data_IF_375058250168
#
_entry.id   IF_375058250168
#
_cell.length_a   1.000
_cell.length_b   1.000
_cell.length_c   1.000
_cell.angle_alpha   90.00
_cell.angle_beta   90.00
_cell.angle_gamma   90.00
#
_symmetry.space_group_name_H-M   'P 1'
#
loop_
_entity.id
_entity.type
_entity.pdbx_description
1 polymer ?
#
# COMPACT_ATOMS: atom_id res chain seq x y z
N UNK A 1 -21.44 -11.49 -30.83
CA UNK A 1 -21.17 -10.22 -29.43
C UNK A 1 -20.18 -10.82 -28.56
N UNK A 2 -18.86 -11.06 -28.88
CA UNK A 2 -17.91 -10.96 -27.52
C UNK A 2 -16.99 -10.48 -27.26
N UNK A 3 -16.82 -9.31 -25.89
CA UNK A 3 -16.64 -8.53 -25.79
C UNK A 3 -14.92 -9.11 -24.92
N UNK A 4 -13.81 -9.52 -25.90
CA UNK A 4 -12.35 -9.18 -24.96
C UNK A 4 -11.67 -8.36 -24.07
N UNK A 5 -12.09 -8.53 -23.02
CA UNK A 5 -11.25 -7.07 -22.20
C UNK A 5 -10.14 -7.95 -22.44
N UNK A 6 -9.64 -6.84 -23.22
CA UNK A 6 -7.58 -6.98 -23.64
C UNK A 6 -7.24 -6.17 -22.37
N UNK A 7 -6.47 -6.67 -21.64
CA UNK A 7 -6.04 -6.21 -20.57
C UNK A 7 -4.85 -5.71 -21.09
N UNK A 8 -4.72 -4.61 -20.54
CA UNK A 8 -4.20 -3.35 -21.07
C UNK A 8 -3.06 -3.51 -20.55
N UNK A 9 -1.45 -4.29 -20.57
CA UNK A 9 0.10 -3.89 -20.00
C UNK A 9 0.14 -2.27 -19.90
N UNK A 10 -0.10 -2.14 -18.16
CA UNK A 10 0.87 -1.00 -17.80
C UNK A 10 2.08 -1.97 -17.35
N UNK A 11 2.82 -2.05 -17.71
CA UNK A 11 4.55 -2.68 -17.60
C UNK A 11 4.54 -1.90 -15.52
N UNK A 12 4.77 -3.25 -14.90
CA UNK A 12 5.74 -3.22 -14.22
C UNK A 12 6.51 -2.24 -13.20
N UNK A 13 5.51 -2.12 -12.19
CA UNK A 13 5.77 -2.21 -10.83
C UNK A 13 4.69 -2.81 -9.99
N UNK A 14 4.28 -3.66 -10.54
CA UNK A 14 3.18 -4.43 -9.69
C UNK A 14 3.61 -6.13 -10.13
N UNK A 15 5.12 -6.48 -10.22
CA UNK A 15 5.83 -7.83 -9.87
C UNK A 15 6.72 -7.33 -8.55
N UNK A 16 6.59 -8.19 -7.57
CA UNK A 16 7.13 -8.58 -6.08
C UNK A 16 5.83 -8.83 -5.34
N UNK A 17 4.90 -9.11 -5.91
CA UNK A 17 4.04 -10.19 -4.54
C UNK A 17 3.28 -11.26 -5.45
N UNK A 18 3.68 -11.78 -6.60
CA UNK A 18 3.34 -13.10 -7.52
C UNK A 18 4.21 -13.87 -8.24
N UNK A 19 5.02 -14.23 -7.25
CA UNK A 19 6.28 -15.13 -7.53
C UNK A 19 6.90 -15.29 -5.98
N UNK A 20 6.42 -15.60 -5.05
CA UNK A 20 7.37 -16.30 -3.69
C UNK A 20 6.73 -18.00 -3.90
N UNK A 21 7.11 -18.46 -4.95
CA UNK A 21 7.29 -20.19 -5.34
C UNK A 21 8.48 -20.05 -5.32
N UNK A 22 9.68 -19.39 -4.71
CA UNK A 22 11.28 -20.19 -4.58
C UNK A 22 11.19 -20.52 -3.04
N UNK A 23 11.46 -21.54 -2.42
CA UNK A 23 11.82 -21.79 -1.03
C UNK A 23 12.64 -20.99 -0.61
N UNK A 24 12.65 -20.21 0.11
CA UNK A 24 13.84 -19.51 1.03
C UNK A 24 13.12 -19.43 2.21
N UNK A 25 13.93 -20.16 3.38
CA UNK A 25 14.00 -20.42 4.69
C UNK A 25 14.13 -19.32 5.76
N UNK A 26 12.78 -19.10 6.38
CA UNK A 26 12.73 -17.80 7.12
C UNK A 26 12.43 -18.67 8.17
N UNK A 27 13.90 -18.40 9.37
CA UNK A 27 13.69 -19.38 10.21
C UNK A 27 12.72 -18.90 11.60
N UNK A 28 11.51 -18.79 11.14
CA UNK A 28 10.63 -18.65 12.51
C UNK A 28 10.69 -19.73 13.57
N UNK A 29 10.93 -18.71 14.57
CA UNK A 29 11.23 -20.06 15.73
C UNK A 29 10.12 -21.05 15.86
N UNK A 30 10.28 -21.78 15.81
CA UNK A 30 8.72 -22.92 15.92
C UNK A 30 9.31 -24.05 16.93
N UNK A 31 8.21 -23.92 18.07
CA UNK A 31 7.72 -24.29 19.70
C UNK A 31 6.50 -25.21 19.40
N UNK A 32 7.03 -26.58 19.79
CA UNK A 32 6.14 -27.91 19.94
C UNK A 32 5.83 -27.87 21.50
N UNK A 33 4.60 -28.01 21.11
CA UNK A 33 3.64 -28.40 22.62
C UNK A 33 4.30 -28.05 23.87
N UNK A 34 4.22 -26.07 23.61
CA UNK A 34 5.20 -25.03 24.79
C UNK A 34 4.06 -24.89 25.78
N UNK A 35 4.41 -25.38 26.73
CA UNK A 35 3.78 -24.65 27.87
C UNK A 35 3.31 -23.52 28.24
N UNK A 36 3.83 -22.42 27.78
CA UNK A 36 3.96 -21.18 27.63
C UNK A 36 4.21 -20.36 26.23
N UNK A 37 3.86 -19.21 25.94
CA UNK A 37 3.75 -18.53 24.97
C UNK A 37 4.44 -16.68 25.21
N UNK A 38 5.94 -16.99 24.87
CA UNK A 38 6.39 -15.83 25.03
C UNK A 38 6.21 -14.76 23.08
N UNK A 39 4.96 -14.32 23.72
CA UNK A 39 4.71 -13.49 22.15
C UNK A 39 5.64 -12.33 22.03
N UNK A 40 6.74 -12.49 20.94
CA UNK A 40 7.94 -11.34 20.85
C UNK A 40 6.79 -10.27 19.98
N UNK A 41 7.81 -8.83 20.08
CA UNK A 41 6.86 -7.82 18.98
C UNK A 41 8.03 -8.45 17.65
N UNK A 42 6.64 -8.63 16.36
CA UNK A 42 6.77 -8.41 15.05
C UNK A 42 6.39 -7.38 14.45
N UNK A 43 7.07 -6.80 13.18
CA UNK A 43 6.70 -6.04 12.22
C UNK A 43 6.80 -6.84 11.06
N UNK A 44 5.29 -6.86 10.13
CA UNK A 44 5.07 -7.64 8.97
C UNK A 44 6.48 -7.11 7.94
N UNK A 45 7.35 -7.88 7.85
CA UNK A 45 8.35 -7.17 6.85
C UNK A 45 7.89 -7.49 5.43
N UNK A 46 7.92 -6.47 4.31
CA UNK A 46 8.41 -6.94 2.79
C UNK A 46 9.13 -7.08 2.08
N UNK A 47 10.12 -8.14 3.12
CA UNK A 47 11.66 -8.22 3.20
C UNK A 47 11.87 -9.79 3.40
N UNK A 48 12.68 -10.17 2.39
CA UNK A 48 12.37 -11.60 2.11
C UNK A 48 12.54 -12.36 3.57
N UNK A 49 13.89 -12.01 4.46
CA UNK A 49 14.82 -12.19 5.49
C UNK A 49 14.60 -12.39 6.71
N UNK A 50 13.04 -12.07 7.39
CA UNK A 50 12.39 -11.41 8.58
C UNK A 50 11.09 -12.24 9.00
N UNK A 51 11.30 -13.08 10.50
CA UNK A 51 10.33 -13.61 10.66
C UNK A 51 8.97 -12.91 10.31
N UNK A 52 7.95 -12.82 10.26
CA UNK A 52 6.79 -12.03 10.64
C UNK A 52 6.20 -12.59 12.02
N UNK A 53 6.51 -13.57 12.74
CA UNK A 53 5.82 -14.02 13.72
C UNK A 53 6.54 -15.61 14.29
N UNK A 54 6.22 -15.97 14.98
CA UNK A 54 7.00 -17.57 16.28
C UNK A 54 5.71 -18.64 15.62
N UNK A 55 6.06 -19.52 15.12
CA UNK A 55 5.19 -20.57 14.92
C UNK A 55 5.30 -21.10 15.75
N UNK A 56 3.85 -21.83 16.46
CA UNK A 56 3.53 -22.88 17.74
C UNK A 56 2.58 -23.93 17.56
N UNK A 57 3.16 -25.01 17.34
CA UNK A 57 2.80 -26.01 17.45
C UNK A 57 2.26 -26.96 18.35
N UNK A 58 0.51 -27.73 18.25
CA UNK A 58 0.32 -28.21 19.75
C UNK A 58 -0.78 -29.28 19.19
N UNK A 59 -0.51 -30.55 19.82
CA UNK A 59 -0.38 -31.80 19.56
C UNK A 59 -1.47 -32.53 20.41
N UNK A 60 -2.48 -33.73 20.61
CA UNK A 60 -2.80 -33.98 21.20
C UNK A 60 -2.77 -34.13 22.74
N UNK A 61 -0.97 -33.74 23.23
CA UNK A 61 -0.16 -33.35 24.37
C UNK A 61 -1.13 -32.39 25.23
N UNK A 62 -1.38 -31.39 24.38
CA UNK A 62 -1.68 -29.94 24.77
C UNK A 62 -3.45 -29.89 25.00
N UNK A 63 -4.28 -30.80 24.26
CA UNK A 63 -5.55 -30.86 24.69
C UNK A 63 -6.49 -30.66 25.85
N UNK A 64 -7.18 -29.45 25.51
CA UNK A 64 -8.02 -29.07 26.99
C UNK A 64 -7.34 -27.94 27.72
N UNK A 65 -6.34 -27.68 27.58
CA UNK A 65 -5.32 -26.98 28.16
C UNK A 65 -4.98 -25.21 27.88
N UNK A 66 -5.08 -24.56 29.17
CA UNK A 66 -4.84 -23.31 28.88
C UNK A 66 -3.60 -22.48 29.31
N UNK A 67 -2.81 -22.80 27.99
CA UNK A 67 -2.00 -22.17 27.75
C UNK A 67 -1.24 -21.08 28.00
N UNK A 68 -1.19 -20.45 28.82
CA UNK A 68 -0.69 -18.68 29.18
C UNK A 68 0.15 -18.10 27.93
N UNK A 69 0.03 -16.92 27.78
CA UNK A 69 0.19 -16.22 26.63
C UNK A 69 0.63 -14.68 26.99
N UNK A 70 2.32 -14.66 26.86
CA UNK A 70 2.82 -13.03 27.83
C UNK A 70 3.16 -12.48 26.38
N UNK A 71 2.70 -11.31 26.52
CA UNK A 71 3.07 -10.32 25.50
C UNK A 71 4.19 -9.35 25.84
N UNK A 72 5.34 -9.47 24.94
CA UNK A 72 6.32 -8.99 25.42
C UNK A 72 6.54 -7.87 24.96
N UNK A 73 5.69 -7.40 24.90
CA UNK A 73 5.73 -5.26 23.94
C UNK A 73 4.00 -5.64 24.29
N UNK A 74 3.71 -4.11 24.48
CA UNK A 74 2.54 -3.05 24.53
C UNK A 74 2.06 -3.03 22.91
N UNK A 75 0.68 -3.84 22.59
CA UNK A 75 0.34 -3.24 21.56
C UNK A 75 -1.00 -4.33 21.24
N UNK A 76 -1.26 -5.04 19.62
CA UNK A 76 -2.11 -6.02 19.35
C UNK A 76 -1.51 -7.04 19.24
N UNK A 77 -2.17 -8.41 19.71
CA UNK A 77 -1.84 -9.73 19.97
C UNK A 77 -2.35 -9.89 18.83
N UNK A 78 -1.88 -10.73 17.67
CA UNK A 78 -2.09 -11.16 16.89
C UNK A 78 -2.00 -12.99 17.23
N UNK A 79 -2.95 -13.65 16.58
CA UNK A 79 -3.08 -14.48 16.45
C UNK A 79 -3.41 -15.48 15.49
N UNK A 80 -2.18 -16.01 14.68
CA UNK A 80 -3.15 -16.65 13.31
C UNK A 80 -3.53 -17.88 13.18
N UNK A 81 -4.86 -18.35 14.24
CA UNK A 81 -6.07 -18.96 14.26
C UNK A 81 -6.88 -18.67 14.86
N UNK A 82 -8.12 -19.08 14.46
CA UNK A 82 -9.18 -18.93 14.92
C UNK A 82 -10.00 -19.69 15.99
N UNK A 83 -9.14 -19.01 17.16
CA UNK A 83 -8.96 -18.88 18.94
C UNK A 83 -9.54 -18.17 19.41
N UNK A 84 -10.47 -19.00 21.02
CA UNK A 84 -10.89 -17.35 21.71
C UNK A 84 -9.81 -17.54 22.57
N UNK A 85 -9.72 -16.15 22.91
CA UNK A 85 -8.63 -15.98 24.15
C UNK A 85 -9.24 -15.18 25.28
N UNK A 86 -8.16 -15.73 26.33
CA UNK A 86 -9.24 -15.03 28.16
C UNK A 86 -8.08 -14.34 28.55
N UNK A 87 -8.25 -13.81 29.89
CA UNK A 87 -7.95 -12.83 30.31
C UNK A 87 -6.99 -13.96 31.91
N UNK A 88 -6.76 -13.18 32.85
CA UNK A 88 -5.67 -13.51 33.65
C UNK A 88 -6.75 -14.57 34.85
N UNK A 89 -8.29 -13.71 34.45
CA UNK A 89 -9.01 -14.47 35.47
C UNK A 89 -9.91 -15.18 34.73
N UNK A 90 -9.49 -16.12 33.71
CA UNK A 90 -10.06 -16.75 32.06
C UNK A 90 -11.25 -16.70 32.01
N UNK A 91 -11.80 -15.39 32.01
CA UNK A 91 -12.95 -15.13 31.56
C UNK A 91 -12.37 -14.34 29.64
N UNK A 92 -13.48 -14.99 28.64
CA UNK A 92 -13.05 -13.99 27.72
C UNK A 92 -13.07 -12.73 27.37
N UNK A 93 -11.96 -12.73 26.19
CA UNK A 93 -11.84 -11.30 25.83
C UNK A 93 -12.46 -11.41 24.80
N UNK A 94 -12.75 -9.53 24.66
CA UNK A 94 -13.42 -9.00 23.56
C UNK A 94 -12.42 -9.49 22.28
N UNK A 95 -12.42 -10.01 21.38
CA UNK A 95 -11.51 -9.84 19.97
C UNK A 95 -12.08 -9.33 18.87
N UNK A 96 -11.13 -9.44 17.76
CA UNK A 96 -11.49 -8.69 16.73
C UNK A 96 -11.05 -9.90 15.57
N UNK A 97 -11.79 -10.51 14.74
CA UNK A 97 -11.83 -11.52 13.88
C UNK A 97 -11.70 -11.10 12.77
N UNK A 98 -10.93 -11.49 11.72
CA UNK A 98 -10.26 -10.78 10.46
C UNK A 98 -11.03 -12.21 9.85
N UNK A 99 -11.44 -12.16 9.48
CA UNK A 99 -12.37 -13.42 8.45
C UNK A 99 -11.93 -13.81 7.23
N UNK A 100 -11.00 -13.09 6.54
CA UNK A 100 -9.94 -13.78 5.48
C UNK A 100 -9.07 -14.66 5.59
N UNK A 101 -8.52 -14.58 6.60
CA UNK A 101 -7.13 -15.06 6.88
C UNK A 101 -7.70 -15.77 8.45
N UNK A 102 -8.49 -16.27 8.76
CA UNK A 102 -9.15 -16.61 10.18
C UNK A 102 -8.35 -15.85 11.62
N UNK A 103 -7.71 -14.86 11.49
CA UNK A 103 -6.87 -14.27 12.35
C UNK A 103 -7.93 -13.70 13.67
N UNK A 104 -6.98 -13.76 14.99
CA UNK A 104 -7.49 -13.26 16.03
C UNK A 104 -6.50 -12.10 16.40
N UNK A 105 -7.47 -10.27 16.61
CA UNK A 105 -6.47 -9.34 17.19
C UNK A 105 -6.91 -9.47 18.41
N UNK A 106 -6.00 -8.96 19.75
CA UNK A 106 -6.58 -8.34 21.13
C UNK A 106 -5.69 -6.91 20.82
N UNK A 107 -6.37 -6.02 20.70
CA UNK A 107 -5.79 -4.72 20.85
C UNK A 107 -5.24 -4.43 22.05
N UNK A 108 -4.52 -3.22 22.66
CA UNK A 108 -4.80 -2.77 23.61
C UNK A 108 -3.77 -3.49 24.59
N UNK A 109 -3.45 -5.00 24.33
CA UNK A 109 -2.03 -5.89 25.38
C UNK A 109 -1.32 -4.84 26.11
N UNK A 110 -0.77 -5.07 27.12
CA UNK A 110 0.21 -4.79 27.90
C UNK A 110 1.74 -5.79 27.65
N UNK A 111 2.84 -5.07 28.03
CA UNK A 111 3.54 -6.02 28.36
C UNK A 111 3.43 -6.91 30.11
N UNK A 112 3.73 -7.84 29.83
CA UNK A 112 3.72 -8.31 31.44
C UNK A 112 2.45 -9.36 31.37
N UNK A 113 1.61 -8.52 31.40
CA UNK A 113 0.13 -9.18 31.40
C UNK A 113 0.11 -10.81 30.96
N UNK A 114 -0.66 -11.06 31.27
CA UNK A 114 -1.06 -12.58 30.84
C UNK A 114 -2.38 -12.86 30.49
N UNK A 115 -2.85 -13.84 29.05
CA UNK A 115 -3.48 -13.95 28.22
C UNK A 115 -3.50 -15.69 28.23
N UNK A 116 -4.27 -15.90 27.84
CA UNK A 116 -4.79 -17.78 27.88
C UNK A 116 -5.72 -17.94 26.46
N UNK A 117 -4.93 -18.58 25.50
CA UNK A 117 -5.56 -19.81 25.05
C UNK A 117 -6.12 -20.95 25.65
N UNK A 118 -7.33 -21.38 24.70
CA UNK A 118 -7.91 -22.74 25.42
C UNK A 118 -7.24 -23.28 24.56
N UNK A 119 -7.30 -24.27 24.29
CA UNK A 119 -6.84 -25.21 23.70
C UNK A 119 -8.18 -25.88 23.14
N UNK A 120 -8.78 -26.76 22.02
CA UNK A 120 -9.89 -27.93 21.91
C UNK A 120 -9.64 -28.64 22.87
N UNK A 121 -10.81 -29.16 23.64
CA UNK A 121 -10.91 -30.85 24.02
C UNK A 121 -10.23 -32.25 22.73
N UNK A 122 -10.38 -32.38 22.02
CA UNK A 122 -10.05 -32.79 20.77
C UNK A 122 -8.95 -31.82 19.58
N UNK A 123 -8.10 -32.75 19.64
CA UNK A 123 -6.93 -32.08 18.39
C UNK A 123 -7.01 -33.46 18.19
N UNK A 124 -7.45 -33.19 16.62
CA UNK A 124 -7.25 -34.20 15.56
C UNK A 124 -5.83 -34.89 15.12
N UNK A 125 -4.78 -33.99 14.87
CA UNK A 125 -3.31 -34.07 14.52
C UNK A 125 -2.77 -32.64 14.97
N UNK A 126 -2.69 -31.55 14.55
CA UNK A 126 -1.68 -30.79 15.39
C UNK A 126 -2.74 -29.30 15.29
N UNK A 127 -2.83 -28.65 16.66
CA UNK A 127 -3.32 -27.02 16.28
C UNK A 127 -1.87 -26.40 16.17
N UNK A 128 -2.19 -25.57 14.81
CA UNK A 128 -0.90 -24.81 14.84
C UNK A 128 -1.58 -23.12 14.39
N UNK A 129 -0.85 -22.04 15.17
CA UNK A 129 -0.92 -20.67 15.25
C UNK A 129 0.41 -20.05 15.19
N UNK A 130 0.32 -18.61 14.92
CA UNK A 130 1.48 -17.85 14.63
C UNK A 130 1.33 -17.13 16.14
N UNK A 131 1.81 -16.56 16.70
CA UNK A 131 1.62 -15.66 18.07
C UNK A 131 2.86 -14.68 17.88
N UNK A 132 2.01 -13.58 17.93
CA UNK A 132 3.45 -12.21 17.99
C UNK A 132 2.43 -10.70 18.76
N UNK A 133 3.22 -9.54 19.33
CA UNK A 133 2.48 -8.81 19.20
C UNK A 133 3.16 -7.92 18.43
N UNK A 134 1.91 -6.88 17.58
CA UNK A 134 1.88 -6.10 16.30
C UNK A 134 2.21 -4.87 17.42
N UNK A 135 3.03 -3.95 17.05
CA UNK A 135 3.06 -2.78 17.59
C UNK A 135 1.86 -2.04 16.77
N UNK A 136 1.17 -1.01 17.97
CA UNK A 136 -0.08 0.06 17.24
C UNK A 136 0.13 1.15 17.21
N UNK A 137 -0.22 1.94 16.23
CA UNK A 137 -0.11 3.89 16.51
C UNK A 137 1.25 3.51 15.56
N UNK A 138 1.64 2.90 15.05
CA UNK A 138 3.14 3.47 14.40
C UNK A 138 3.45 4.54 13.88
N UNK A 139 4.10 5.18 14.40
CA UNK A 139 5.13 6.70 14.06
C UNK A 139 6.80 6.84 14.29
N UNK A 140 7.54 6.96 13.77
CA UNK A 140 7.24 6.64 11.93
C UNK A 140 6.81 6.14 11.17
N UNK A 141 6.05 5.61 10.05
CA UNK A 141 6.25 4.89 8.86
C UNK A 141 7.34 4.76 8.67
N UNK A 142 8.08 3.40 7.90
CA UNK A 142 9.11 2.73 6.82
C UNK A 142 8.25 2.11 5.75
N UNK A 143 9.25 2.64 4.64
CA UNK A 143 8.74 1.91 3.70
C UNK A 143 9.16 0.57 3.48
N UNK A 144 8.07 -0.32 3.08
CA UNK A 144 8.42 -1.53 2.72
C UNK A 144 8.25 -2.66 4.18
N UNK A 145 7.44 -1.63 4.85
CA UNK A 145 6.78 -2.41 6.18
C UNK A 145 5.01 -2.82 6.27
N UNK A 146 4.44 -3.40 6.52
CA UNK A 146 3.16 -3.52 6.70
C UNK A 146 3.05 -3.74 8.35
N UNK A 147 1.89 -2.53 8.57
CA UNK A 147 2.02 -2.51 9.64
C UNK A 147 0.62 -3.08 10.05
N UNK A 148 -0.01 -3.72 10.96
CA UNK A 148 -1.17 -3.98 11.52
C UNK A 148 -2.05 -2.71 12.48
N UNK A 149 -3.03 -2.03 12.42
CA UNK A 149 -2.94 -1.16 13.02
C UNK A 149 -4.97 -1.29 13.84
N UNK A 150 -4.85 -0.84 15.28
CA UNK A 150 -6.18 -0.45 15.48
C UNK A 150 -6.95 0.67 15.07
N UNK A 151 -8.13 0.70 15.04
CA UNK A 151 -9.13 2.01 15.18
C UNK A 151 -10.03 2.55 16.62
N UNK A 152 -9.87 3.70 16.84
CA UNK A 152 -9.99 4.60 17.34
C UNK A 152 -11.17 5.51 17.31
N UNK A 153 -11.83 5.21 16.72
CA UNK A 153 -13.21 6.24 16.34
C UNK A 153 -12.09 7.47 16.48
N UNK A 154 -11.05 7.61 16.15
CA UNK A 154 -10.63 9.46 16.14
C UNK A 154 -9.32 9.49 14.96
N UNK A 155 -8.46 10.65 14.30
CA UNK A 155 -7.98 10.70 13.55
C UNK A 155 -6.35 10.06 13.92
N UNK A 156 -5.84 9.13 13.40
CA UNK A 156 -4.87 8.54 13.84
C UNK A 156 -3.38 9.24 12.99
N UNK A 157 -2.25 9.76 13.38
CA UNK A 157 -1.47 10.40 12.43
C UNK A 157 0.04 9.31 12.78
N UNK A 158 0.28 9.13 11.16
CA UNK A 158 1.28 8.09 11.09
C UNK A 158 2.42 9.26 10.25
N UNK A 159 3.58 9.54 10.92
CA UNK A 159 4.49 10.48 9.86
C UNK A 159 5.20 9.55 9.28
N UNK A 160 5.96 10.41 7.93
CA UNK A 160 6.95 9.35 7.44
C UNK A 160 7.76 10.64 6.68
N UNK A 161 9.15 10.15 6.19
CA UNK A 161 9.88 11.07 5.33
C UNK A 161 10.30 10.62 4.49
N UNK A 162 10.47 11.85 3.13
CA UNK A 162 10.84 11.44 1.71
C UNK A 162 11.93 12.04 1.77
N UNK A 163 12.61 11.45 1.21
CA UNK A 163 14.26 11.82 0.81
C UNK A 163 14.24 12.56 -0.55
N UNK A 164 13.96 11.77 -1.72
CA UNK A 164 14.04 12.56 -2.82
C UNK A 164 12.46 12.78 -3.46
N UNK A 165 12.48 13.38 -4.71
CA UNK A 165 11.42 13.37 -5.57
C UNK A 165 10.94 11.65 -5.51
N UNK A 166 9.62 11.40 -5.51
CA UNK A 166 9.48 10.35 -5.62
C UNK A 166 7.81 9.98 -5.75
N UNK A 167 7.60 8.90 -6.95
CA UNK A 167 6.23 8.06 -6.69
C UNK A 167 5.80 7.44 -5.08
N UNK A 168 4.91 7.66 -4.20
CA UNK A 168 4.79 7.11 -3.01
C UNK A 168 3.03 6.54 -3.58
N UNK A 169 3.28 4.73 -3.37
CA UNK A 169 2.11 3.96 -2.92
C UNK A 169 1.76 3.94 -1.94
N UNK A 170 0.76 3.74 -1.25
CA UNK A 170 0.11 3.84 -0.17
C UNK A 170 -0.73 2.83 -0.17
N UNK A 171 -0.83 1.45 0.61
CA UNK A 171 -2.00 0.51 0.76
C UNK A 171 -2.36 0.73 2.08
N UNK A 172 -3.76 0.49 1.93
CA UNK A 172 -4.74 0.32 3.09
C UNK A 172 -5.84 -1.05 3.16
N UNK A 173 -5.55 -1.47 3.95
CA UNK A 173 -6.89 -2.93 3.74
C UNK A 173 -7.40 -2.88 5.45
N UNK A 174 -8.90 -3.05 5.19
CA UNK A 174 -9.27 -3.04 6.83
C UNK A 174 -9.59 -4.87 6.47
N UNK A 175 -9.19 -5.20 7.69
CA UNK A 175 -8.79 -6.59 7.95
C UNK A 175 -10.41 -7.45 8.59
N UNK A 176 -11.35 -6.78 9.09
CA UNK A 176 -12.45 -7.33 9.99
C UNK A 176 -13.85 -6.65 9.00
N UNK A 177 -14.83 -7.58 9.56
CA UNK A 177 -15.97 -6.98 8.92
C UNK A 177 -16.37 -5.68 10.15
N UNK A 178 -16.90 -4.47 9.51
CA UNK A 178 -17.40 -3.57 10.31
C UNK A 178 -18.66 -2.46 9.46
N UNK A 179 -19.68 -2.39 10.40
CA UNK A 179 -20.53 -1.26 10.42
C UNK A 179 -19.60 0.32 9.19
N UNK A 180 -18.80 0.81 10.20
CA UNK A 180 -18.19 1.86 9.64
C UNK A 180 -16.56 1.68 8.47
N UNK A 181 -16.53 2.24 7.46
CA UNK A 181 -15.09 2.32 6.76
C UNK A 181 -13.92 3.11 6.87
N UNK A 182 -12.88 2.51 6.83
CA UNK A 182 -12.05 3.44 7.13
C UNK A 182 -11.55 4.30 6.21
N UNK A 183 -11.15 5.56 6.70
CA UNK A 183 -10.78 6.75 5.90
C UNK A 183 -9.36 7.16 6.24
N UNK A 184 -8.92 7.89 5.27
CA UNK A 184 -7.56 8.03 4.77
C UNK A 184 -7.03 9.08 4.00
N UNK A 185 -6.09 9.75 4.40
CA UNK A 185 -5.82 10.65 3.39
C UNK A 185 -3.69 11.60 3.73
N UNK A 186 -3.34 12.12 2.75
CA UNK A 186 -2.41 12.58 3.17
C UNK A 186 -2.25 13.96 3.61
N UNK A 187 -1.08 14.68 4.39
CA UNK A 187 -0.59 15.36 4.96
C UNK A 187 0.55 15.77 4.49
N UNK A 188 1.12 17.33 4.31
CA UNK A 188 2.76 17.57 4.33
C UNK A 188 2.77 18.69 5.49
N UNK A 189 3.62 18.54 6.06
CA UNK A 189 4.66 19.91 6.20
C UNK A 189 4.96 21.00 5.97
N UNK A 190 4.01 22.28 5.96
CA UNK A 190 4.66 22.93 4.95
C UNK A 190 4.89 24.49 5.79
N UNK A 191 6.06 25.51 6.55
CA UNK A 191 5.98 26.50 7.43
C UNK A 191 5.37 25.90 8.69
N UNK A 192 5.84 24.57 9.18
CA UNK A 192 5.78 24.07 10.62
C UNK A 192 4.08 24.00 10.69
N UNK A 193 3.45 23.72 9.57
CA UNK A 193 1.87 23.69 9.45
C UNK A 193 1.19 22.29 8.57
N UNK A 194 0.68 21.63 9.30
CA UNK A 194 -0.03 20.40 8.12
C UNK A 194 -0.46 20.90 7.27
N UNK A 195 -0.67 20.63 6.26
CA UNK A 195 -1.62 20.32 4.37
C UNK A 195 -2.26 19.28 4.29
N UNK A 196 -3.38 19.53 4.44
CA UNK A 196 -4.57 18.62 3.34
C UNK A 196 -3.65 18.36 1.52
N UNK A 197 -2.74 17.26 1.18
CA UNK A 197 -2.31 17.51 -0.22
C UNK A 197 -3.09 16.41 -1.27
N UNK A 198 -4.28 15.66 -0.99
CA UNK A 198 -4.63 14.69 -1.52
C UNK A 198 -5.81 14.52 -1.17
N UNK A 199 -7.01 13.95 -1.83
CA UNK A 199 -8.55 13.54 -1.74
C UNK A 199 -8.27 12.68 -0.09
N UNK A 200 -9.72 12.05 0.32
CA UNK A 200 -9.94 11.23 1.12
C UNK A 200 -10.34 10.37 0.90
N UNK A 201 -9.70 9.37 0.85
CA UNK A 201 -10.06 7.46 0.49
C UNK A 201 -10.81 7.26 1.17
N UNK A 202 -11.48 6.15 0.79
CA UNK A 202 -12.52 5.26 1.70
C UNK A 202 -12.10 3.80 1.09
N UNK A 203 -11.76 2.80 2.15
CA UNK A 203 -11.65 1.61 2.11
C UNK A 203 -12.52 0.85 2.98
N UNK A 204 -13.27 0.04 1.83
CA UNK A 204 -14.83 -0.50 2.46
C UNK A 204 -14.40 -1.74 3.10
N UNK A 205 -15.19 -1.37 4.59
CA UNK A 205 -14.32 -2.14 5.92
C UNK A 205 -14.57 -4.16 5.41
N UNK A 206 -16.32 -4.53 4.65
CA UNK A 206 -16.65 -5.78 4.10
C UNK A 206 -16.42 -5.87 2.80
N UNK A 207 -15.82 -5.11 1.69
CA UNK A 207 -15.27 -5.37 0.48
C UNK A 207 -13.56 -6.14 0.68
N UNK A 208 -13.25 -6.23 1.73
CA UNK A 208 -11.50 -7.18 2.01
C UNK A 208 -11.04 -6.73 0.60
N UNK A 209 -11.04 -5.28 0.18
CA UNK A 209 -10.14 -4.77 -1.27
C UNK A 209 -8.72 -4.16 -0.18
N UNK A 210 -7.64 -4.36 -0.52
CA UNK A 210 -6.78 -3.42 -0.86
C UNK A 210 -7.36 -1.91 -1.96
N UNK A 211 -6.98 -0.89 -1.05
CA UNK A 211 -7.38 0.59 -1.74
C UNK A 211 -5.85 0.86 -1.81
N UNK A 212 -5.11 1.02 -3.02
CA UNK A 212 -3.95 1.55 -3.23
C UNK A 212 -4.07 2.85 -3.49
N UNK A 213 -3.14 4.10 -2.97
CA UNK A 213 -3.45 5.04 -3.14
C UNK A 213 -1.87 5.74 -3.85
N UNK A 214 -1.69 6.28 -5.18
CA UNK A 214 -0.68 6.79 -5.59
C UNK A 214 -0.23 8.42 -5.61
N UNK A 215 0.74 9.11 -5.42
CA UNK A 215 0.75 10.11 -5.87
C UNK A 215 2.06 10.60 -5.33
N UNK A 216 2.58 12.05 -6.39
CA UNK A 216 3.92 12.33 -6.41
C UNK A 216 4.68 13.13 -5.17
N UNK A 217 5.29 12.60 -4.64
CA UNK A 217 6.07 13.75 -3.87
C UNK A 217 7.29 14.43 -3.84
N UNK A 218 7.52 15.28 -3.38
CA UNK A 218 9.21 15.93 -3.21
C UNK A 218 9.87 15.72 -1.80
N UNK A 219 10.96 15.85 -1.84
CA UNK A 219 11.94 15.77 -0.72
C UNK A 219 10.96 16.78 0.74
N UNK A 220 10.48 15.97 1.49
CA UNK A 220 10.19 16.58 3.01
C UNK A 220 9.13 15.54 4.18
N UNK A 221 8.69 16.54 4.81
CA UNK A 221 7.90 15.32 6.52
C UNK A 221 6.03 15.12 5.51
N UNK A 222 5.77 14.00 5.98
CA UNK A 222 4.25 14.33 5.50
C UNK A 222 3.60 12.97 6.72
N UNK A 223 2.58 13.18 6.75
CA UNK A 223 1.79 11.81 7.95
C UNK A 223 0.76 11.88 6.80
N UNK A 224 0.49 10.15 6.83
CA UNK A 224 -0.81 9.11 6.55
C UNK A 224 -1.64 9.94 7.90
N UNK A 225 -2.66 10.22 7.55
CA UNK A 225 -3.92 10.26 8.24
C UNK A 225 -5.39 9.33 8.14
N UNK A 226 -5.14 8.49 9.09
CA UNK A 226 -6.26 7.38 8.77
C UNK A 226 -6.80 7.89 10.40
N UNK A 227 -8.65 7.07 9.92
CA UNK A 227 -9.82 6.79 10.46
C UNK A 227 -10.74 5.98 10.24
N UNK A 228 -10.57 4.84 11.89
CA UNK A 228 -10.73 3.81 11.75
C UNK A 228 -11.72 3.51 12.98
N UNK A 229 -12.78 2.81 13.11
CA UNK A 229 -14.08 3.05 14.31
C UNK A 229 -13.01 1.79 15.36
N UNK A 230 -13.17 1.75 16.59
CA UNK A 230 -12.82 1.33 17.57
C UNK A 230 -13.97 -0.40 17.33
N UNK A 231 -12.78 -1.44 17.45
CA UNK A 231 -13.23 -2.38 17.14
C UNK A 231 -12.75 -3.28 15.61
N UNK A 232 -12.11 -1.86 14.85
CA UNK A 232 -11.52 -2.93 13.75
C UNK A 232 -9.64 -2.63 13.61
N UNK A 233 -9.55 -3.76 12.59
CA UNK A 233 -8.28 -3.87 12.90
C UNK A 233 -7.99 -3.02 11.05
N UNK A 234 -6.86 -2.36 10.29
CA UNK A 234 -6.33 -2.61 9.58
C UNK A 234 -5.27 -2.70 9.08
N UNK A 235 -4.71 -2.42 7.92
CA UNK A 235 -3.33 -3.00 7.91
C UNK A 235 -2.82 -2.02 6.53
N UNK A 236 -1.69 -1.02 6.92
CA UNK A 236 -1.42 -0.22 5.99
C UNK A 236 0.33 -0.64 5.87
N UNK A 237 0.72 -0.11 4.43
CA UNK A 237 2.29 0.15 3.53
C UNK A 237 2.54 0.88 3.32
N UNK A 238 3.81 1.45 3.21
CA UNK A 238 4.28 2.65 2.10
C UNK A 238 5.30 1.60 1.09
N UNK A 239 5.14 2.00 -0.15
CA UNK A 239 6.04 2.07 -1.00
C UNK A 239 6.65 3.29 -1.78
N UNK A 240 8.04 3.27 -1.86
CA UNK A 240 8.57 4.77 -2.21
C UNK A 240 9.46 4.02 -3.07
N UNK A 241 9.18 4.79 -4.80
CA UNK A 241 9.87 5.14 -5.82
C UNK A 241 10.38 6.09 -6.49
N UNK A 242 11.57 6.01 -5.51
CA UNK A 242 12.69 7.52 -6.14
C UNK A 242 12.17 8.04 -7.94
N UNK A 243 12.21 8.85 -8.48
CA UNK A 243 11.93 9.82 -9.65
C UNK A 243 12.21 10.84 -9.42
N UNK A 244 13.69 10.84 -11.11
CA UNK A 244 14.59 12.33 -11.02
C UNK A 244 14.15 13.08 -11.02
N UNK A 245 14.28 14.14 -10.65
CA UNK A 245 14.20 16.11 -11.24
C UNK A 245 14.54 16.15 -12.12
N UNK A 246 15.21 15.80 -13.11
CA UNK A 246 15.98 16.01 -14.71
C UNK A 246 14.74 16.17 -15.55
N UNK A 247 13.64 16.89 -15.65
CA UNK A 247 12.64 16.45 -16.26
C UNK A 247 12.82 17.94 -16.90
N UNK A 248 12.47 17.55 -18.69
CA UNK A 248 11.92 18.53 -19.69
C UNK A 248 11.20 19.50 -19.92
N UNK A 249 11.26 20.93 -19.33
CA UNK A 249 10.52 21.51 -19.34
C UNK A 249 10.10 22.53 -20.60
N UNK A 250 11.14 22.95 -21.32
CA UNK A 250 11.62 23.28 -23.10
C UNK A 250 10.65 22.51 -24.37
N UNK A 251 9.73 22.49 -25.11
CA UNK A 251 9.61 22.09 -26.38
C UNK A 251 10.80 21.45 -26.76
N UNK A 252 12.13 22.21 -27.43
CA UNK A 252 13.16 21.82 -27.93
C UNK A 252 14.21 21.44 -27.73
N UNK A 253 13.87 21.33 -26.24
CA UNK A 253 14.91 19.31 -25.10
C UNK A 253 14.21 18.71 -24.85
N UNK A 254 12.87 18.58 -25.32
CA UNK A 254 12.16 17.58 -25.44
C UNK A 254 12.56 16.35 -25.04
N UNK A 255 12.27 15.49 -23.82
CA UNK A 255 13.02 13.85 -23.74
C UNK A 255 12.53 12.87 -24.76
N UNK A 256 13.44 12.29 -25.40
CA UNK A 256 13.08 11.24 -26.37
C UNK A 256 12.84 10.38 -26.06
N UNK A 257 11.22 9.30 -26.66
CA UNK A 257 10.95 8.26 -26.19
C UNK A 257 10.91 7.53 -27.32
N UNK A 258 12.00 6.39 -27.07
CA UNK A 258 12.03 5.08 -28.48
C UNK A 258 11.02 4.35 -28.07
N UNK A 259 10.75 3.53 -29.37
CA UNK A 259 9.98 2.29 -29.66
C UNK A 259 9.60 1.31 -28.41
N UNK A 260 9.01 1.13 -27.88
CA UNK A 260 8.94 -0.07 -27.41
C UNK A 260 9.11 0.16 -25.77
N UNK A 261 9.90 1.38 -25.28
CA UNK A 261 9.90 1.90 -24.15
C UNK A 261 9.07 2.81 -23.63
N UNK A 262 8.86 2.63 -22.32
CA UNK A 262 8.47 3.77 -21.61
C UNK A 262 9.24 4.83 -20.71
N UNK A 263 8.56 5.67 -20.38
CA UNK A 263 9.17 6.83 -19.29
C UNK A 263 8.08 7.15 -18.53
N UNK A 264 8.16 7.10 -17.53
CA UNK A 264 7.84 7.71 -16.18
C UNK A 264 8.37 9.16 -15.80
N UNK A 265 7.17 9.28 -15.46
CA UNK A 265 7.41 11.17 -14.76
C UNK A 265 6.19 10.96 -13.74
N UNK A 266 6.45 11.95 -12.72
CA UNK A 266 5.09 12.11 -11.43
C UNK A 266 5.25 13.87 -12.06
N UNK A 267 4.22 14.22 -11.47
CA UNK A 267 4.01 15.66 -10.66
C UNK A 267 3.83 15.60 -9.08
N UNK A 268 4.60 16.40 -8.58
CA UNK A 268 3.89 17.01 -7.07
C UNK A 268 3.43 18.23 -6.93
N UNK A 269 2.53 18.24 -5.90
CA UNK A 269 1.71 19.82 -5.28
C UNK A 269 2.30 20.68 -5.43
N UNK A 270 3.30 20.77 -5.61
CA UNK A 270 4.50 22.14 -5.38
C UNK A 270 5.06 22.60 -7.00
N UNK A 271 5.03 21.51 -8.06
CA UNK A 271 5.58 21.25 -9.45
C UNK A 271 4.56 22.43 -10.33
N UNK A 272 4.59 23.13 -11.24
CA UNK A 272 4.10 24.06 -12.47
C UNK A 272 4.22 23.76 -13.69
N UNK A 273 5.83 23.37 -13.84
CA UNK A 273 6.26 23.43 -15.47
C UNK A 273 6.00 21.70 -15.87
N UNK A 274 5.40 22.33 -17.17
CA UNK A 274 4.68 20.87 -18.41
C UNK A 274 6.00 20.35 -18.86
N UNK A 275 5.89 19.22 -18.88
CA UNK A 275 7.00 18.51 -19.32
C UNK A 275 7.00 17.82 -21.09
N UNK A 276 7.45 17.68 -21.25
CA UNK A 276 7.75 17.50 -22.99
C UNK A 276 8.72 16.20 -23.43
N UNK A 277 7.97 15.86 -24.15
CA UNK A 277 8.97 14.51 -25.37
C UNK A 277 8.65 14.41 -26.65
N UNK A 278 9.33 13.69 -27.22
CA UNK A 278 9.68 13.75 -28.65
C UNK A 278 9.27 11.87 -28.63
N UNK A 279 8.67 11.95 -29.67
CA UNK A 279 8.30 10.38 -29.80
C UNK A 279 8.27 10.69 -32.31
N UNK A 280 9.39 9.87 -31.87
CA UNK A 280 9.68 9.78 -33.95
C UNK A 280 9.03 8.52 -34.07
N UNK A 281 8.06 8.66 -35.08
CA UNK A 281 7.17 7.76 -35.47
C UNK A 281 7.85 6.89 -37.28
N UNK A 282 8.58 5.84 -37.05
CA UNK A 282 8.87 5.62 -38.41
C UNK A 282 7.75 4.71 -39.66
N UNK A 283 7.05 4.45 -38.78
CA UNK A 283 5.65 3.85 -39.60
C UNK A 283 4.42 4.05 -38.58
N UNK A 284 3.29 3.99 -39.05
CA UNK A 284 1.39 4.31 -38.33
C UNK A 284 2.04 3.50 -36.50
N UNK A 285 1.98 4.14 -35.55
CA UNK A 285 2.33 3.49 -34.57
C UNK A 285 1.26 4.42 -33.24
N UNK A 286 1.32 3.95 -31.60
CA UNK A 286 0.55 3.97 -30.84
C UNK A 286 1.36 4.70 -29.53
N UNK A 287 0.50 6.04 -29.41
CA UNK A 287 1.02 6.97 -28.38
C UNK A 287 0.12 6.55 -27.13
N UNK A 288 0.59 5.49 -26.00
CA UNK A 288 -0.11 4.69 -24.88
C UNK A 288 0.39 5.84 -23.99
N UNK A 289 -0.42 6.79 -22.95
CA UNK A 289 -0.15 7.38 -21.86
C UNK A 289 -1.45 6.72 -20.80
N UNK A 290 -0.42 6.77 -19.27
CA UNK A 290 -1.12 5.84 -18.49
C UNK A 290 -1.20 7.14 -17.60
N UNK A 291 -2.00 7.35 -16.59
CA UNK A 291 -1.85 8.26 -15.29
C UNK A 291 -2.34 7.38 -14.09
N UNK A 292 -1.72 7.66 -12.91
CA UNK A 292 -1.95 6.97 -11.72
C UNK A 292 -2.01 8.41 -10.15
N UNK A 293 -3.17 8.86 -10.19
CA UNK A 293 -3.38 10.43 -9.84
C UNK A 293 -4.36 10.38 -8.57
N UNK A 294 -4.31 10.54 -7.51
CA UNK A 294 -5.39 10.74 -6.36
C UNK A 294 -6.15 11.96 -6.66
N UNK A 295 -5.74 12.99 -6.89
CA UNK A 295 -6.14 14.28 -6.78
C UNK A 295 -5.83 14.74 -8.40
N UNK A 296 -6.41 16.34 -8.61
CA UNK A 296 -6.41 16.80 -9.82
C UNK A 296 -6.42 16.51 -11.33
N UNK A 297 -6.03 16.65 -12.05
CA UNK A 297 -6.30 16.59 -13.32
C UNK A 297 -5.14 16.79 -14.44
N UNK A 298 -4.70 15.11 -15.02
CA UNK A 298 -3.41 15.42 -16.21
C UNK A 298 -4.04 16.47 -17.53
N UNK A 299 -3.23 17.48 -17.85
CA UNK A 299 -3.58 17.37 -19.33
C UNK A 299 -2.45 17.11 -20.72
N UNK A 300 -2.83 16.40 -21.64
CA UNK A 300 -1.98 15.81 -22.43
C UNK A 300 -2.26 16.12 -23.64
N UNK A 301 -1.13 17.05 -24.45
CA UNK A 301 -1.16 17.67 -25.64
C UNK A 301 -0.46 17.04 -26.41
N UNK A 302 -0.53 16.74 -27.73
CA UNK A 302 -0.32 15.97 -28.90
C UNK A 302 0.11 17.26 -29.35
N UNK A 303 1.54 17.36 -30.43
CA UNK A 303 1.67 18.20 -31.34
C UNK A 303 2.52 17.33 -32.92
N UNK A 304 2.25 17.37 -33.56
CA UNK A 304 3.16 16.88 -34.87
C UNK A 304 4.20 18.38 -35.42
N UNK A 305 5.15 17.49 -35.41
CA UNK A 305 6.82 18.93 -36.06
C UNK A 305 6.21 19.40 -37.06
N UNK A 306 6.48 21.02 -37.04
CA UNK A 306 5.83 21.67 -38.10
C UNK A 306 4.94 22.40 -38.41
N UNK A 307 3.79 21.77 -37.15
CA UNK A 307 2.75 22.36 -37.02
C UNK A 307 2.53 22.95 -35.20
N UNK A 308 1.56 24.62 -35.79
CA UNK A 308 1.32 25.04 -34.32
C UNK A 308 0.42 24.79 -33.57
N UNK A 309 -0.77 24.66 -34.38
CA UNK A 309 -1.78 24.24 -33.63
C UNK A 309 -2.09 22.60 -33.20
N UNK A 310 -2.59 22.43 -31.54
CA UNK A 310 -2.64 21.12 -31.29
C UNK A 310 -3.33 19.78 -31.81
N UNK A 311 -2.49 19.05 -32.03
CA UNK A 311 -3.75 17.61 -33.24
C UNK A 311 -4.55 17.03 -32.20
N UNK A 312 -4.24 16.79 -31.07
CA UNK A 312 -4.69 16.16 -29.96
C UNK A 312 -4.54 16.19 -28.38
N UNK A 313 -5.81 16.34 -27.54
CA UNK A 313 -5.42 17.09 -26.41
C UNK A 313 -6.72 15.79 -25.71
N UNK A 314 -5.80 15.32 -24.69
CA UNK A 314 -6.27 14.17 -23.32
C UNK A 314 -6.20 14.68 -22.45
N UNK A 315 -7.51 14.38 -21.51
CA UNK A 315 -7.52 14.83 -20.14
C UNK A 315 -7.65 13.34 -19.08
N UNK A 316 -6.49 13.35 -17.63
CA UNK A 316 -6.64 12.17 -17.42
C UNK A 316 -7.29 12.56 -15.64
N UNK A 317 -8.16 11.72 -14.95
CA UNK A 317 -8.29 11.54 -13.81
C UNK A 317 -8.24 10.59 -13.23
N UNK A 318 -7.40 10.48 -12.32
CA UNK A 318 -7.68 8.32 -11.36
C UNK A 318 -6.91 7.98 -12.27
N UNK A 319 -6.66 7.03 -12.54
CA UNK A 319 -6.53 5.64 -12.90
C UNK A 319 -7.10 5.61 -14.08
N UNK A 320 -6.54 5.86 -15.39
CA UNK A 320 -6.75 5.83 -16.44
C UNK A 320 -5.82 5.53 -17.76
N UNK A 321 -6.15 5.11 -18.97
CA UNK A 321 -5.10 4.99 -19.93
C UNK A 321 -6.12 5.26 -21.38
N UNK A 322 -5.13 6.20 -22.07
CA UNK A 322 -5.92 6.38 -23.17
C UNK A 322 -4.48 6.53 -25.05
N UNK A 323 -4.87 5.57 -25.73
CA UNK A 323 -4.01 5.50 -26.70
C UNK A 323 -4.73 6.21 -27.92
N UNK A 324 -3.50 7.12 -28.59
CA UNK A 324 -3.57 7.98 -29.71
C UNK A 324 -2.57 7.76 -30.86
N UNK A 325 -3.34 7.10 -31.85
CA UNK A 325 -2.02 6.25 -33.09
C UNK A 325 -2.11 7.55 -33.92
N UNK A 326 -0.66 7.13 -34.28
CA UNK A 326 0.31 8.45 -35.17
C UNK A 326 0.46 7.58 -36.28
N UNK A 327 0.51 8.45 -37.36
CA UNK A 327 1.16 8.10 -39.12
C UNK A 327 3.05 8.67 -38.91
N UNK A 328 3.37 7.81 -39.86
CA UNK A 328 4.87 8.15 -39.47
C UNK A 328 5.34 10.14 -39.60
N UNK A 329 6.27 10.05 -38.92
CA UNK A 329 6.37 11.89 -38.68
C UNK A 329 7.11 11.40 -37.12
N UNK A 330 7.07 12.58 -36.88
CA UNK A 330 7.49 13.20 -35.62
C UNK A 330 6.68 14.28 -34.72
N UNK A 331 6.61 13.47 -33.47
CA UNK A 331 5.41 14.10 -32.66
C UNK A 331 6.69 14.53 -31.20
N UNK A 332 5.62 16.41 -30.65
CA UNK A 332 5.50 16.49 -29.12
C UNK A 332 4.28 16.14 -28.66
N UNK A 333 4.63 15.49 -26.87
CA UNK A 333 4.16 15.19 -26.10
C UNK A 333 4.32 16.40 -25.31
N UNK A 334 3.06 16.81 -24.92
CA UNK A 334 3.07 17.81 -23.70
C UNK A 334 2.19 17.40 -22.96
N UNK A 335 2.81 17.01 -21.25
CA UNK A 335 2.17 16.82 -19.97
C UNK A 335 2.02 18.13 -19.35
N UNK A 336 0.98 17.99 -18.79
CA UNK A 336 0.42 19.55 -17.88
C UNK A 336 -0.26 19.19 -16.45
N UNK A 337 -0.25 19.82 -15.30
CA UNK A 337 -1.15 20.16 -14.65
C UNK A 337 -2.12 20.60 -14.77
N UNK A 338 -3.43 20.56 -14.02
CA UNK A 338 -5.02 21.28 -14.64
C UNK A 338 -5.15 20.93 -13.22
N UNK A 339 -5.38 21.94 -12.89
CA UNK A 339 -5.28 22.22 -11.03
C UNK A 339 -4.35 22.51 -10.30
N UNK A 340 -4.54 22.89 -9.35
CA UNK A 340 -3.49 23.31 -8.51
C UNK A 340 -3.08 21.94 -7.19
N UNK A 341 -4.24 21.01 -7.02
CA UNK A 341 -3.98 19.96 -5.96
C UNK A 341 -3.31 18.46 -6.95
N UNK A 342 -2.89 18.82 -8.74
CA UNK A 342 -2.90 17.53 -9.39
C UNK A 342 -1.25 17.35 -8.89
N UNK A 343 -1.53 15.91 -8.23
CA UNK A 343 -0.64 15.25 -7.99
C UNK A 343 -0.14 13.66 -8.36
N UNK A 344 0.60 13.12 -8.23
CA UNK A 344 0.30 11.61 -8.70
C UNK A 344 1.14 11.18 -10.06
N UNK A 345 1.60 9.94 -10.64
CA UNK A 345 2.29 9.16 -11.76
C UNK A 345 1.49 9.13 -13.11
N UNK A 346 2.36 9.56 -14.05
CA UNK A 346 1.89 8.74 -15.32
C UNK A 346 3.35 8.48 -16.44
N UNK A 347 2.61 7.57 -17.16
CA UNK A 347 3.71 6.72 -18.04
C UNK A 347 3.48 7.35 -19.68
N UNK A 348 4.33 7.33 -20.33
CA UNK A 348 4.59 7.41 -21.76
C UNK A 348 4.91 6.44 -22.70
N UNK A 349 4.37 5.56 -23.13
CA UNK A 349 4.88 4.42 -24.13
C UNK A 349 4.52 4.76 -25.74
N UNK A 350 5.46 4.71 -26.42
CA UNK A 350 5.59 4.23 -27.87
C UNK A 350 5.25 3.04 -28.11
N UNK A 351 4.10 2.76 -28.65
CA UNK A 351 3.80 1.24 -29.15
C UNK A 351 3.96 1.04 -30.49
#
# INVERSE_FOLDING_TARGET
MKQKRFYSYALATSLLISSFGGLVNVSAATYQDAEEVKAQEHVSIMKMDASASDLFKFSTKSQSKWIPVYPQADGILEIGANVSVYDKDKKAVATILDTEDQQVFVPNVKKGEVYYLKLADQIKDEFVATICVKKDNVTPLQTNILYTQSGQDKNIYQEFKTDKRSSQSIYLKPSNYSNKNVTFYLQKKEKGVWKTITNRMTAVANDHKRVTFDTGLKKGEYRLVSNAATGQIYQIALQNQPVSNKYQTKKAKAQTIKKGKTVRNIYTTSEKAARWYKVKATKKQSIKISTNNNSGKLEVSIYKKGRKKVLKKLSFKGEQSKTYRVKKGTYYVKTAKSGAKMNGEYTIRCK
#
